data_IF_434014934585
#
_entry.id   IF_434014934585
#
_cell.length_a   1.000
_cell.length_b   1.000
_cell.length_c   1.000
_cell.angle_alpha   90.00
_cell.angle_beta   90.00
_cell.angle_gamma   90.00
#
_symmetry.space_group_name_H-M   'P 1'
#
loop_
_entity.id
_entity.type
_entity.pdbx_description
1 polymer ?
#
# COMPACT_ATOMS: atom_id res chain seq x y z
N UNK A 1 -1.59 1.92 -25.57
CA UNK A 1 -3.01 1.59 -24.96
C UNK A 1 -2.36 1.36 -23.26
N UNK A 2 -3.02 2.74 -22.98
CA UNK A 2 -2.33 2.92 -21.65
C UNK A 2 -3.62 2.32 -20.51
N UNK A 3 -2.89 1.26 -20.13
CA UNK A 3 -4.12 0.55 -19.12
C UNK A 3 -3.94 1.20 -18.05
N UNK A 4 -4.20 2.05 -17.85
CA UNK A 4 -4.23 2.81 -16.51
C UNK A 4 -5.12 2.04 -15.59
N UNK A 5 -4.90 1.70 -14.92
CA UNK A 5 -5.38 1.21 -13.82
C UNK A 5 -6.19 2.13 -12.98
N UNK A 6 -7.31 2.59 -12.64
CA UNK A 6 -7.33 3.98 -11.92
C UNK A 6 -6.83 4.12 -10.61
N UNK A 7 -6.22 5.45 -10.58
CA UNK A 7 -5.37 6.03 -9.36
C UNK A 7 -6.06 5.08 -8.23
N UNK A 8 -5.71 4.31 -7.36
CA UNK A 8 -6.27 4.03 -5.84
C UNK A 8 -6.63 5.54 -5.36
N UNK A 9 -8.02 5.81 -4.30
CA UNK A 9 -7.87 6.70 -3.57
C UNK A 9 -8.19 6.22 -2.24
N UNK A 10 -8.10 7.00 -1.17
CA UNK A 10 -8.22 6.97 0.09
C UNK A 10 -9.28 5.57 0.48
N UNK A 11 -10.73 6.80 -0.60
CA UNK A 11 -11.96 6.27 -0.24
C UNK A 11 -11.61 4.75 -0.81
N UNK A 12 -11.20 4.08 -1.69
CA UNK A 12 -11.46 2.91 -2.25
C UNK A 12 -11.00 1.65 -1.07
N UNK A 13 -10.14 2.22 -0.05
CA UNK A 13 -9.42 1.53 1.17
C UNK A 13 -10.17 1.40 2.35
N UNK A 14 -10.18 0.35 2.93
CA UNK A 14 -10.46 0.22 4.51
C UNK A 14 -9.93 0.80 5.02
N UNK A 15 -10.06 1.46 6.46
CA UNK A 15 -9.67 1.59 7.91
C UNK A 15 -8.41 0.60 7.94
N UNK A 16 -8.53 -0.83 8.23
CA UNK A 16 -7.62 -1.64 7.48
C UNK A 16 -6.12 -1.52 6.75
N UNK A 17 -6.39 -1.06 5.48
CA UNK A 17 -5.63 -1.26 3.98
C UNK A 17 -5.06 0.35 4.73
N UNK A 18 -5.85 1.18 4.87
CA UNK A 18 -5.07 2.43 5.46
C UNK A 18 -3.89 2.24 6.37
N UNK A 19 -4.17 1.38 7.23
CA UNK A 19 -3.16 1.28 8.72
C UNK A 19 -2.00 0.77 8.13
N UNK A 20 -2.39 -0.51 6.99
CA UNK A 20 -1.63 -1.43 6.39
C UNK A 20 -0.33 -0.41 5.62
N UNK A 21 -0.87 0.05 4.84
CA UNK A 21 0.04 1.49 4.23
C UNK A 21 0.78 2.31 4.56
N UNK A 22 0.53 2.87 5.71
CA UNK A 22 1.33 3.82 6.37
C UNK A 22 1.88 2.88 7.65
N UNK A 23 1.93 2.03 7.85
CA UNK A 23 2.85 0.68 8.42
C UNK A 23 4.18 0.65 7.47
N UNK A 24 3.49 -0.02 6.17
CA UNK A 24 4.81 -0.23 5.42
C UNK A 24 5.70 0.60 5.26
N UNK A 25 5.06 2.61 4.81
CA UNK A 25 6.00 3.03 4.89
C UNK A 25 6.98 3.93 6.09
N UNK A 26 6.52 2.78 6.92
CA UNK A 26 7.28 3.57 8.26
C UNK A 26 8.61 1.93 8.17
N UNK A 27 9.73 2.46 8.14
CA UNK A 27 11.43 1.39 7.88
C UNK A 27 11.42 0.58 9.68
N UNK A 28 10.70 -0.67 9.44
CA UNK A 28 10.73 -1.54 11.17
C UNK A 28 10.22 -2.48 10.73
N UNK A 29 10.17 -3.67 11.77
CA UNK A 29 10.13 -4.97 11.96
C UNK A 29 8.58 -4.82 10.77
N UNK A 30 7.92 -5.89 10.11
CA UNK A 30 6.92 -6.16 9.69
C UNK A 30 5.73 -6.90 10.56
N UNK A 31 6.45 -6.62 11.80
CA UNK A 31 5.74 -7.69 12.47
C UNK A 31 3.70 -7.49 12.78
N UNK A 32 2.98 -8.42 12.42
CA UNK A 32 1.38 -7.88 12.90
C UNK A 32 1.29 -6.81 11.89
N UNK A 33 1.52 -7.25 10.78
CA UNK A 33 0.87 -6.78 9.40
C UNK A 33 -0.01 -8.06 9.02
N UNK A 34 -1.35 -7.25 8.60
CA UNK A 34 -2.71 -8.17 7.84
C UNK A 34 -1.90 -8.41 6.64
N UNK A 35 -1.38 -9.66 6.31
CA UNK A 35 -1.42 -10.38 5.08
C UNK A 35 -2.39 -10.38 4.25
N UNK A 36 -3.91 -10.63 4.54
CA UNK A 36 -4.50 -10.10 3.33
C UNK A 36 -4.79 -8.25 2.76
N UNK A 37 -4.61 -7.66 4.13
CA UNK A 37 -4.44 -6.32 3.33
C UNK A 37 -3.76 -5.63 2.61
N UNK A 38 -1.79 -6.15 2.85
CA UNK A 38 -1.00 -6.49 2.11
C UNK A 38 -1.19 -6.72 0.74
N UNK A 39 -1.88 -7.58 0.93
CA UNK A 39 -1.99 -8.53 -0.82
C UNK A 39 -3.04 -7.19 -1.81
N UNK A 40 -3.73 -6.89 -0.69
CA UNK A 40 -5.00 -5.98 -1.69
C UNK A 40 -4.11 -4.59 -2.13
N UNK A 41 -3.20 -4.02 -1.23
CA UNK A 41 -2.04 -3.19 -1.28
C UNK A 41 -1.80 -3.33 -2.13
N UNK A 42 -0.58 -4.29 -2.52
CA UNK A 42 -0.34 -4.94 -3.59
C UNK A 42 -1.10 -5.00 -4.95
N UNK A 43 -2.36 -5.53 -4.80
CA UNK A 43 -3.03 -5.99 -5.98
C UNK A 43 -3.49 -3.97 -6.85
N UNK A 44 -3.43 -3.86 -5.95
CA UNK A 44 -3.79 -1.26 -6.13
C UNK A 44 -2.24 -0.92 -6.43
N UNK A 45 -1.45 -1.83 -6.17
CA UNK A 45 -0.21 -1.43 -6.71
C UNK A 45 0.53 0.09 -6.25
N UNK A 46 -0.09 0.18 -5.27
CA UNK A 46 -0.03 0.48 -4.02
C UNK A 46 1.62 0.54 -2.82
N UNK A 47 1.84 -0.75 -2.96
CA UNK A 47 2.84 -1.74 -1.96
C UNK A 47 3.31 -2.79 -3.03
N UNK A 48 5.24 -3.11 -3.16
CA UNK A 48 5.46 -4.12 -3.67
C UNK A 48 6.37 -4.91 -2.78
N UNK A 49 6.32 -6.17 -3.35
CA UNK A 49 7.19 -7.30 -2.30
C UNK A 49 8.29 -6.81 -2.94
N UNK A 50 9.02 -7.09 -1.79
CA UNK A 50 10.56 -7.36 -1.67
C UNK A 50 11.49 -8.59 -0.77
N UNK A 51 12.77 -9.09 -1.90
CA UNK A 51 13.09 -10.12 -0.40
C UNK A 51 13.28 -10.04 1.07
N UNK A 52 13.12 -8.72 1.53
CA UNK A 52 13.30 -8.57 2.97
C UNK A 52 11.96 -8.08 3.25
N UNK A 53 10.87 -7.84 2.63
CA UNK A 53 9.55 -7.61 3.18
C UNK A 53 8.84 -6.61 1.94
N UNK A 54 8.08 -5.81 2.75
CA UNK A 54 7.57 -4.91 1.39
C UNK A 54 7.94 -3.36 1.00
N UNK A 55 7.48 -2.55 0.24
CA UNK A 55 8.07 -1.45 0.21
C UNK A 55 6.70 -0.64 -0.38
N UNK A 56 6.53 0.68 -0.22
CA UNK A 56 5.39 1.89 -0.65
C UNK A 56 5.88 1.44 -2.02
N UNK A 57 5.29 2.07 -3.26
CA UNK A 57 5.41 2.34 -4.71
C UNK A 57 5.40 4.60 -4.20
N UNK A 58 5.71 5.17 -5.58
CA UNK A 58 5.51 6.44 -5.91
C UNK A 58 3.73 6.42 -5.20
N UNK A 59 3.13 5.93 -5.74
CA UNK A 59 1.52 5.76 -5.60
C UNK A 59 1.22 5.54 -4.33
N UNK A 60 1.58 4.56 -3.64
CA UNK A 60 1.38 4.30 -2.24
C UNK A 60 1.47 5.57 -1.50
N UNK A 61 3.00 6.10 -1.56
CA UNK A 61 3.46 7.37 -0.95
C UNK A 61 2.51 8.81 -1.18
N UNK A 62 2.27 9.04 -2.22
CA UNK A 62 1.20 9.53 -3.20
C UNK A 62 -0.06 9.98 -2.04
N UNK A 63 -0.86 8.10 -1.81
CA UNK A 63 -1.81 8.52 -1.66
C UNK A 63 -1.75 8.59 0.32
N UNK A 64 -0.62 8.36 0.65
CA UNK A 64 -0.77 8.75 2.21
C UNK A 64 -0.27 10.37 1.97
N UNK A 65 -0.28 11.12 1.17
CA UNK A 65 0.35 12.41 1.97
C UNK A 65 -0.98 13.24 0.82
N UNK A 66 -1.68 12.45 0.22
CA UNK A 66 -2.57 13.42 -0.53
C UNK A 66 -4.00 14.12 0.76
N UNK A 67 -3.63 15.18 1.19
CA UNK A 67 -4.64 15.86 1.75
C UNK A 67 -5.87 15.15 1.92
#
# INVERSE_FOLDING_TARGET
MANAKPTPTKADLSAIELKMLARVARPGPYVGLDGKAVQRLIEFGLVKTRVAGYQLTDEGFALLRAE
#
